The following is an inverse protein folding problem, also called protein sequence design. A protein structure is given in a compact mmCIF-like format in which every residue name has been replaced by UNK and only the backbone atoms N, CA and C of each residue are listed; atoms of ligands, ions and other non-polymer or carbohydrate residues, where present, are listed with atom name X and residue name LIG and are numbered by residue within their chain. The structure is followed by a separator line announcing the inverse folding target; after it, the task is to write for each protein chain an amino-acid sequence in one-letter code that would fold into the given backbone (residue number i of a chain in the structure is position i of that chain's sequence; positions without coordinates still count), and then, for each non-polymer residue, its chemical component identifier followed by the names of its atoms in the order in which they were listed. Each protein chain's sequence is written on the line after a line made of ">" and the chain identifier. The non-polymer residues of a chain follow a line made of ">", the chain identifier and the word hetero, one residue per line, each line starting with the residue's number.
data_IF_121765484109
#
_entry.id   IF_121765484109
#
_cell.length_a   1.000
_cell.length_b   1.000
_cell.length_c   1.000
_cell.angle_alpha   90.00
_cell.angle_beta   90.00
_cell.angle_gamma   90.00
#
_symmetry.space_group_name_H-M   'P 1'
#
loop_
_entity.id
_entity.type
_entity.pdbx_description
1 polymer ?
#
# COMPACT_ATOMS: atom_id res chain seq x y z
N UNK A 1 -16.92 -0.49 0.24
CA UNK A 1 -16.07 -1.68 1.29
C UNK A 1 -14.77 -2.24 0.50
N UNK A 2 -13.52 -2.07 1.32
CA UNK A 2 -12.10 -2.42 0.49
C UNK A 2 -11.63 -4.06 1.40
N UNK A 3 -10.94 -4.36 0.26
CA UNK A 3 -10.06 -5.20 0.90
C UNK A 3 -8.62 -4.86 0.64
N UNK A 4 -7.64 -5.53 1.14
CA UNK A 4 -6.27 -5.97 0.90
C UNK A 4 -5.46 -7.05 0.94
N UNK A 5 -4.62 -7.48 0.34
CA UNK A 5 -3.36 -8.67 0.61
C UNK A 5 -2.18 -8.25 -0.03
N UNK A 6 -1.29 -8.57 0.70
CA UNK A 6 0.08 -8.80 0.06
C UNK A 6 0.64 -10.45 0.12
N UNK A 7 1.76 -10.08 -0.94
CA UNK A 7 2.64 -11.96 -0.70
C UNK A 7 2.72 -12.14 0.83
N UNK A 8 2.85 -13.11 1.34
CA UNK A 8 2.92 -13.49 2.62
C UNK A 8 4.49 -13.29 2.94
N UNK A 9 5.31 -13.26 2.22
CA UNK A 9 6.98 -13.30 2.16
C UNK A 9 7.66 -12.41 1.74
N UNK A 10 7.43 -11.24 1.58
CA UNK A 10 7.83 -9.97 0.98
C UNK A 10 9.47 -9.76 1.61
N UNK A 11 10.70 -9.41 0.25
CA UNK A 11 12.06 -9.34 1.11
C UNK A 11 12.13 -8.08 1.39
N UNK A 12 13.19 -7.77 2.61
CA UNK A 12 13.62 -6.60 3.40
C UNK A 12 14.78 -5.94 2.48
N UNK A 13 14.64 -4.60 2.33
CA UNK A 13 16.33 -4.34 1.63
C UNK A 13 16.08 -2.90 2.42
N UNK A 14 17.84 -2.28 2.75
CA UNK A 14 18.33 -1.42 3.48
C UNK A 14 18.92 -0.34 2.33
N UNK A 15 18.15 0.63 2.19
CA UNK A 15 18.61 1.70 0.94
C UNK A 15 19.33 2.93 1.85
N UNK A 16 20.37 3.75 1.16
CA UNK A 16 20.81 5.28 1.41
C UNK A 16 19.54 6.04 0.73
N UNK A 17 18.89 6.71 1.54
CA UNK A 17 18.28 7.68 1.33
C UNK A 17 18.39 8.84 1.22
N UNK A 18 19.11 9.51 1.91
CA UNK A 18 19.97 10.65 2.14
C UNK A 18 21.41 10.68 2.43
N UNK A 19 22.63 10.88 1.28
CA UNK A 19 23.65 11.50 1.38
C UNK A 19 23.95 12.99 2.41
N UNK A 20 24.12 13.21 3.35
CA UNK A 20 24.54 14.65 3.89
C UNK A 20 25.69 15.76 3.03
N UNK A 21 25.95 16.12 2.34
CA UNK A 21 27.94 16.77 2.30
C UNK A 21 28.13 17.14 3.54
N UNK A 22 29.30 16.76 3.18
CA UNK A 22 30.72 17.30 4.38
C UNK A 22 31.08 18.29 3.95
N UNK A 23 30.49 19.22 4.54
CA UNK A 23 30.95 20.74 4.39
C UNK A 23 31.40 21.52 6.01
N UNK A 24 32.54 21.82 5.91
CA UNK A 24 33.38 22.42 6.66
C UNK A 24 33.42 22.42 7.85
N UNK A 25 34.18 21.76 8.56
CA UNK A 25 34.44 21.58 10.24
C UNK A 25 33.69 22.65 11.04
N UNK A 26 32.49 22.18 11.64
CA UNK A 26 31.74 22.56 12.59
C UNK A 26 30.78 22.16 13.22
N UNK A 27 30.08 20.74 12.45
CA UNK A 27 28.42 20.33 12.66
C UNK A 27 29.12 19.04 13.34
N UNK A 28 27.93 18.73 14.17
CA UNK A 28 28.18 17.90 14.99
C UNK A 28 28.33 16.42 14.49
N UNK A 29 29.28 15.51 15.22
CA UNK A 29 29.17 13.83 14.46
C UNK A 29 27.56 12.76 14.19
N UNK A 30 26.61 13.62 14.86
CA UNK A 30 24.95 13.18 14.53
C UNK A 30 24.52 13.83 13.91
N UNK A 31 24.64 15.13 12.87
CA UNK A 31 24.58 15.37 11.80
C UNK A 31 25.29 14.68 10.38
N UNK A 32 26.33 14.30 10.84
CA UNK A 32 27.02 13.72 9.67
C UNK A 32 26.93 11.88 8.94
N UNK A 33 25.55 11.37 10.11
CA UNK A 33 25.39 10.10 9.64
C UNK A 33 24.48 10.16 8.48
N UNK A 34 24.73 8.96 7.43
CA UNK A 34 23.65 8.90 6.61
C UNK A 34 22.17 8.26 7.04
N UNK A 35 21.35 8.57 6.03
CA UNK A 35 20.20 8.53 6.47
C UNK A 35 19.56 7.01 5.86
N UNK A 36 19.68 5.74 6.02
CA UNK A 36 18.80 4.60 5.51
C UNK A 36 17.80 4.60 6.28
N UNK A 37 16.71 3.63 5.32
CA UNK A 37 15.36 3.53 5.37
C UNK A 37 15.57 1.95 4.87
N UNK A 38 14.57 1.79 5.83
CA UNK A 38 14.57 -0.29 5.34
C UNK A 38 13.46 -0.37 4.77
N UNK A 39 13.38 -0.91 3.62
CA UNK A 39 11.89 -0.74 2.62
C UNK A 39 11.40 -2.65 2.56
N UNK A 40 10.63 -2.24 2.28
CA UNK A 40 9.73 -3.57 1.68
C UNK A 40 9.84 -3.70 0.04
N UNK A 41 10.47 -5.02 -0.30
CA UNK A 41 10.98 -5.41 -1.89
C UNK A 41 9.88 -6.48 -2.18
N UNK A 42 9.80 -6.13 -3.46
CA UNK A 42 9.42 -7.49 -4.47
C UNK A 42 7.83 -7.83 -3.69
N UNK A 43 7.01 -6.23 -3.67
CA UNK A 43 6.02 -6.30 -2.89
C UNK A 43 5.02 -6.89 -4.10
N UNK A 44 4.02 -7.60 -3.84
CA UNK A 44 2.81 -8.11 -5.01
C UNK A 44 1.64 -7.61 -3.95
N UNK A 45 0.70 -7.51 -4.59
CA UNK A 45 -0.92 -7.66 -3.47
C UNK A 45 -1.84 -7.12 -4.27
N UNK A 46 -3.02 -7.26 -3.78
CA UNK A 46 -4.27 -7.34 -4.36
C UNK A 46 -5.16 -6.27 -3.39
N UNK A 47 -5.56 -5.01 -4.09
CA UNK A 47 -6.67 -4.41 -3.79
C UNK A 47 -7.65 -4.70 -4.13
N UNK A 48 -8.80 -4.71 -3.34
CA UNK A 48 -10.05 -5.03 -3.75
C UNK A 48 -10.83 -4.03 -3.54
N UNK A 49 -12.37 -3.80 -3.99
CA UNK A 49 -13.65 -2.78 -4.13
C UNK A 49 -14.61 -3.55 -3.81
N UNK A 50 -15.95 -3.80 -2.93
CA UNK A 50 -16.89 -3.64 -3.07
C UNK A 50 -18.04 -2.74 -3.26
N UNK A 51 -19.45 -2.36 -4.19
CA UNK A 51 -20.10 -1.15 -4.55
C UNK A 51 -19.65 -0.28 -4.73
N UNK A 52 -18.16 0.01 -5.84
CA UNK A 52 -18.00 0.87 -6.24
C UNK A 52 -19.41 1.55 -7.32
N UNK A 53 -19.84 3.01 -6.96
CA UNK A 53 -20.53 3.94 -7.92
C UNK A 53 -19.96 3.43 -9.19
N UNK A 54 -21.86 3.04 -10.65
CA UNK A 54 -20.89 2.44 -11.50
C UNK A 54 -20.19 3.86 -12.29
N UNK A 55 -20.30 4.93 -12.20
CA UNK A 55 -19.85 6.04 -12.53
C UNK A 55 -17.82 6.10 -12.09
N UNK A 56 -17.71 5.71 -11.35
CA UNK A 56 -16.09 5.23 -10.82
C UNK A 56 -15.86 3.58 -11.40
N UNK A 57 -16.38 2.54 -11.17
CA UNK A 57 -16.06 1.52 -12.10
C UNK A 57 -15.87 1.11 -13.14
N UNK A 58 -16.78 2.35 -14.46
CA UNK A 58 -16.66 1.62 -15.83
C UNK A 58 -15.32 2.40 -16.08
N UNK A 59 -14.98 4.27 -15.67
CA UNK A 59 -13.59 4.34 -15.98
C UNK A 59 -12.24 3.41 -15.39
N UNK A 60 -13.01 3.10 -14.30
CA UNK A 60 -11.69 2.13 -13.51
C UNK A 60 -11.24 1.10 -14.25
N UNK A 61 -11.96 0.84 -14.46
CA UNK A 61 -11.87 -0.92 -15.08
C UNK A 61 -11.29 -0.53 -16.85
N UNK A 62 -11.88 0.57 -17.66
CA UNK A 62 -11.08 0.79 -18.67
C UNK A 62 -9.67 1.47 -18.40
N UNK A 63 -9.52 2.18 -17.25
CA UNK A 63 -7.86 2.42 -17.01
C UNK A 63 -6.89 1.08 -17.22
N UNK A 64 -7.62 0.12 -16.37
CA UNK A 64 -7.45 -1.27 -15.72
C UNK A 64 -6.71 -2.46 -17.26
N UNK A 65 -8.12 -2.29 -18.23
CA UNK A 65 -7.70 -2.93 -19.72
C UNK A 65 -7.22 -2.35 -20.82
N UNK A 66 -7.49 -0.81 -20.64
CA UNK A 66 -6.52 0.00 -22.04
C UNK A 66 -5.94 0.96 -21.60
N UNK A 67 -4.92 0.97 -21.02
CA UNK A 67 -4.12 1.95 -20.26
C UNK A 67 -4.24 3.56 -20.85
N UNK A 68 -3.62 3.40 -22.26
CA UNK A 68 -3.43 4.23 -23.21
C UNK A 68 -4.29 5.01 -23.86
N UNK A 69 -5.76 5.05 -23.40
CA UNK A 69 -6.77 5.73 -23.63
C UNK A 69 -7.17 6.85 -22.36
N UNK A 70 -5.88 7.25 -21.03
CA UNK A 70 -6.21 8.04 -20.30
C UNK A 70 -4.99 8.29 -20.14
N UNK A 71 -5.36 9.65 -20.05
CA UNK A 71 -4.18 10.77 -19.37
C UNK A 71 -4.21 10.56 -18.23
N UNK A 72 -2.99 10.22 -17.29
CA UNK A 72 -2.72 10.14 -15.74
C UNK A 72 -1.80 11.18 -15.44
N UNK A 73 -1.85 11.81 -14.68
CA UNK A 73 -1.17 12.85 -13.57
C UNK A 73 -0.46 11.88 -12.80
N UNK A 74 0.82 12.34 -13.08
CA UNK A 74 2.18 11.63 -12.26
C UNK A 74 1.74 9.76 -12.31
N UNK A 75 3.19 8.85 -12.03
CA UNK A 75 3.41 7.85 -11.58
C UNK A 75 2.39 7.43 -10.14
N UNK A 76 1.66 6.06 -10.56
CA UNK A 76 1.40 5.34 -9.21
C UNK A 76 2.44 4.93 -8.29
N UNK A 77 2.59 5.41 -7.17
CA UNK A 77 3.46 4.60 -6.33
C UNK A 77 3.40 3.90 -4.50
N UNK A 78 4.07 3.22 -4.41
CA UNK A 78 3.72 2.67 -2.97
C UNK A 78 4.61 3.43 -1.81
N UNK A 79 4.02 4.21 -0.86
CA UNK A 79 4.79 5.31 -0.08
C UNK A 79 5.45 6.29 -0.79
N UNK A 80 6.38 6.49 -0.58
CA UNK A 80 7.14 7.97 -1.40
C UNK A 80 7.17 7.61 -2.81
N UNK A 81 6.92 8.66 -3.17
CA UNK A 81 7.33 9.16 -5.21
C UNK A 81 8.01 8.49 -5.68
N UNK A 82 9.25 8.07 -5.09
CA UNK A 82 10.26 7.11 -5.82
C UNK A 82 10.38 5.67 -5.77
N UNK A 83 9.18 5.36 -5.23
CA UNK A 83 9.15 3.88 -5.01
C UNK A 83 7.88 3.39 -6.01
N UNK A 84 7.52 3.65 -7.63
CA UNK A 84 6.57 3.84 -8.73
C UNK A 84 6.01 2.26 -8.42
N UNK A 85 5.41 2.05 -8.98
CA UNK A 85 4.49 0.64 -8.67
C UNK A 85 4.50 0.14 -10.66
N UNK A 86 5.44 -0.80 -10.73
CA UNK A 86 5.42 -1.22 -11.77
C UNK A 86 4.54 -2.20 -12.98
N UNK A 87 3.53 -2.64 -12.07
CA UNK A 87 2.50 -3.37 -12.93
C UNK A 87 1.05 -3.13 -12.15
N UNK A 88 0.03 -2.52 -12.62
CA UNK A 88 -1.22 -2.66 -12.09
C UNK A 88 -2.03 -3.29 -13.15
N UNK A 89 -2.84 -4.55 -12.70
CA UNK A 89 -3.81 -4.99 -14.13
C UNK A 89 -4.71 -5.22 -12.95
N UNK A 90 -5.94 -6.04 -13.97
CA UNK A 90 -7.03 -6.39 -13.17
C UNK A 90 -6.76 -7.66 -13.09
N UNK A 91 -6.80 -7.97 -11.36
CA UNK A 91 -6.79 -9.51 -11.04
C UNK A 91 -7.85 -10.34 -10.89
N UNK A 92 -7.76 -11.48 -11.95
CA UNK A 92 -9.22 -12.35 -11.90
C UNK A 92 -9.68 -13.88 -10.28
N UNK A 93 -10.42 -13.73 -10.58
CA UNK A 93 -10.41 -15.36 -10.12
C UNK A 93 -10.05 -16.17 -10.09
N UNK A 94 -9.03 -16.72 -11.20
CA UNK A 94 -8.39 -17.93 -10.89
C UNK A 94 -7.07 -17.02 -10.15
N UNK A 95 -6.47 -16.27 -10.23
CA UNK A 95 -5.50 -15.73 -9.58
C UNK A 95 -5.17 -15.71 -8.14
N UNK A 96 -6.63 -15.45 -7.53
CA UNK A 96 -7.18 -15.31 -5.77
C UNK A 96 -7.11 -17.21 -5.46
N UNK A 97 -6.88 -17.79 -6.40
CA UNK A 97 -7.11 -19.31 -5.81
C UNK A 97 -5.48 -19.88 -5.85
N UNK A 98 -4.64 -19.75 -6.84
CA UNK A 98 -3.27 -20.12 -7.23
C UNK A 98 -2.50 -19.90 -6.28
N UNK A 99 -2.50 -18.87 -5.43
CA UNK A 99 -1.43 -17.76 -4.29
C UNK A 99 -1.04 -18.39 -3.17
N UNK A 100 -0.36 -18.12 -2.66
CA UNK A 100 -0.42 -17.93 -0.67
C UNK A 100 -0.88 -16.94 -0.63
N UNK A 101 -1.98 -16.14 -0.55
CA UNK A 101 -1.91 -14.51 -0.38
C UNK A 101 -2.72 -14.96 1.31
N UNK A 102 -1.67 -13.44 2.02
CA UNK A 102 -2.51 -13.35 3.35
C UNK A 102 -3.00 -11.80 3.32
N UNK A 103 -4.29 -12.45 3.91
CA UNK A 103 -5.25 -10.96 3.94
C UNK A 103 -5.25 -10.43 5.10
N UNK A 104 -5.73 -8.69 5.27
CA UNK A 104 -5.52 -8.16 6.56
C UNK A 104 -6.88 -7.77 6.89
N UNK A 105 -7.10 -8.59 7.49
CA UNK A 105 -8.28 -9.29 8.10
C UNK A 105 -8.02 -8.24 9.72
N UNK A 106 -9.71 -7.06 9.58
CA UNK A 106 -10.12 -5.79 10.93
C UNK A 106 -10.02 -7.03 12.07
N UNK A 107 -9.20 -6.58 12.69
CA UNK A 107 -9.03 -7.51 13.72
C UNK A 107 -8.95 -6.13 15.49
N UNK A 108 -9.27 -6.31 16.30
CA UNK A 108 -9.21 -5.48 17.23
C UNK A 108 -8.08 -5.73 18.38
N UNK A 109 -7.48 -6.87 18.11
CA UNK A 109 -6.33 -7.81 18.90
C UNK A 109 -5.16 -7.83 18.42
N UNK A 110 -5.01 -7.54 16.88
CA UNK A 110 -4.02 -7.72 15.82
C UNK A 110 -2.94 -7.06 16.14
N UNK A 111 -2.01 -7.38 16.10
CA UNK A 111 -0.54 -6.62 16.16
C UNK A 111 -0.52 -5.36 15.14
N UNK A 112 -1.07 -5.33 14.02
CA UNK A 112 -0.32 -4.52 13.09
C UNK A 112 -1.97 -3.24 13.02
N UNK A 113 -0.93 -2.16 13.79
CA UNK A 113 -1.94 -0.53 13.74
C UNK A 113 -1.19 0.04 12.43
N UNK A 114 -2.46 0.11 11.39
CA UNK A 114 -2.58 0.58 10.50
C UNK A 114 -3.19 1.89 9.82
N UNK A 115 -3.01 2.66 9.43
CA UNK A 115 -3.80 3.92 9.04
C UNK A 115 -4.40 3.55 8.02
N UNK A 116 -5.41 3.88 8.05
CA UNK A 116 -6.84 3.59 6.92
C UNK A 116 -7.13 4.60 6.41
N UNK A 117 -7.19 5.51 6.52
CA UNK A 117 -7.83 6.95 6.08
C UNK A 117 -6.70 8.14 6.85
N UNK A 118 -5.99 8.59 6.26
CA UNK A 118 -5.22 9.72 6.62
C UNK A 118 -6.02 10.99 6.41
N UNK A 119 -6.27 11.76 7.67
CA UNK A 119 -6.18 13.40 7.63
C UNK A 119 -4.99 14.65 6.86
N UNK A 120 -4.66 15.04 6.42
CA UNK A 120 -3.43 15.66 6.09
C UNK A 120 -3.30 16.97 6.56
N UNK A 121 -4.81 17.38 7.12
CA UNK A 121 -4.73 18.58 8.01
C UNK A 121 -4.10 18.70 9.49
N UNK A 122 -4.75 17.37 10.19
CA UNK A 122 -4.77 16.84 11.56
C UNK A 122 -4.77 15.63 11.75
N UNK A 123 -3.16 15.16 11.37
CA UNK A 123 -3.00 13.97 11.47
C UNK A 123 -3.01 13.14 12.91
N UNK A 124 -3.89 13.66 14.04
CA UNK A 124 -4.62 13.42 15.25
C UNK A 124 -5.63 12.77 14.65
N UNK A 125 -6.54 13.58 13.60
CA UNK A 125 -7.70 12.85 13.22
C UNK A 125 -7.55 11.59 12.00
N UNK A 126 -6.24 11.11 11.56
CA UNK A 126 -6.17 10.01 10.84
C UNK A 126 -6.67 8.35 11.80
N UNK A 127 -7.64 7.78 10.67
CA UNK A 127 -8.52 7.03 11.11
C UNK A 127 -7.41 5.48 11.26
N UNK A 128 -7.13 4.89 12.05
CA UNK A 128 -6.71 3.90 11.81
C UNK A 128 -7.33 2.47 12.75
N UNK A 129 -6.69 1.24 12.12
CA UNK A 129 -7.32 0.15 12.49
C UNK A 129 -6.46 -1.06 12.82
N UNK A 130 -6.52 -1.70 13.45
CA UNK A 130 -5.63 -3.15 13.87
C UNK A 130 -6.37 -4.30 13.00
N UNK A 131 -4.82 -4.73 12.79
CA UNK A 131 -5.17 -5.90 11.73
C UNK A 131 -4.37 -6.94 12.46
N UNK A 132 -4.68 -8.35 11.64
CA UNK A 132 -4.05 -9.77 11.88
C UNK A 132 -4.04 -9.82 10.03
N UNK A 133 -3.20 -10.79 10.42
CA UNK A 133 -2.72 -12.02 8.35
C UNK A 133 -4.10 -13.20 8.77
N UNK A 134 -4.74 -12.91 7.60
CA UNK A 134 -4.97 -14.91 7.43
C UNK A 134 -5.00 -15.16 6.19
N UNK A 135 -4.51 -16.30 5.99
CA UNK A 135 -4.36 -17.10 4.56
C UNK A 135 -5.50 -17.54 4.72
N UNK A 136 -5.69 -17.40 3.50
CA UNK A 136 -7.19 -17.88 2.68
C UNK A 136 -6.87 -17.54 0.86
N UNK A 137 -7.87 -18.73 0.71
CA UNK A 137 -8.14 -18.84 -0.95
C UNK A 137 -9.05 -18.31 -1.11
N UNK A 138 -9.14 -17.07 -2.18
CA UNK A 138 -10.16 -15.96 -2.59
C UNK A 138 -10.14 -14.68 -1.10
N UNK A 139 -11.03 -13.82 -1.65
CA UNK A 139 -10.96 -12.60 0.06
C UNK A 139 -12.37 -13.43 0.53
N UNK A 140 -11.57 -13.33 2.02
CA UNK A 140 -12.62 -13.88 3.09
C UNK A 140 -13.74 -12.74 3.57
N UNK A 141 -15.05 -13.12 3.81
CA UNK A 141 -15.78 -12.47 3.93
C UNK A 141 -15.69 -11.33 5.29
N UNK A 142 -14.90 -11.15 5.90
CA UNK A 142 -14.09 -11.23 7.29
C UNK A 142 -13.21 -10.08 7.05
N UNK A 143 -12.72 -9.95 5.35
CA UNK A 143 -11.62 -8.92 4.66
C UNK A 143 -11.82 -8.15 4.71
N UNK A 144 -13.57 -7.49 4.44
CA UNK A 144 -14.01 -6.46 3.86
C UNK A 144 -14.17 -5.71 5.03
N UNK A 145 -13.44 -4.22 5.21
CA UNK A 145 -13.68 -3.20 5.62
C UNK A 145 -14.73 -1.98 5.15
N UNK A 146 -14.81 -0.96 5.68
CA UNK A 146 -16.20 0.37 5.32
C UNK A 146 -14.60 1.44 5.76
N UNK A 147 -14.05 2.11 4.48
CA UNK A 147 -13.25 3.54 4.84
C UNK A 147 -14.41 4.68 5.06
N UNK A 148 -14.09 4.76 6.32
CA UNK A 148 -15.10 6.39 6.71
C UNK A 148 -14.09 7.47 6.52
N UNK A 149 -14.45 8.38 5.93
CA UNK A 149 -13.77 9.80 6.07
C UNK A 149 -14.28 9.92 7.85
N UNK A 150 -13.94 10.62 8.34
CA UNK A 150 -13.76 11.41 9.45
C UNK A 150 -14.52 12.86 9.43
#
# INVERSE_FOLDING_TARGET
>A
MCSAVADSNPARSTVLRRMRRLGDSGRDPKQRRPEYQELVTGIRGIVAYRGLPAELAKPMKTVLTTPEKIIRYGGLSLGESSFLVDVIRLFGLPDTTQSNWSWLIPDMKGSLDLPVWIDTISPSLTTKFRFSFQSAEGIPENAWFKLRPS
#
